data_IF_227467483190
#
_entry.id   IF_227467483190
#
_cell.length_a   1.000
_cell.length_b   1.000
_cell.length_c   1.000
_cell.angle_alpha   90.00
_cell.angle_beta   90.00
_cell.angle_gamma   90.00
#
_symmetry.space_group_name_H-M   'P 1'
#
loop_
_entity.id
_entity.type
_entity.pdbx_description
1 polymer ?
#
# COMPACT_ATOMS: atom_id res chain seq x y z
N UNK A 1 0.81 -6.36 1.65
CA UNK A 1 1.38 -7.65 1.19
C UNK A 1 2.62 -7.25 0.54
N UNK A 2 3.69 -7.19 1.45
CA UNK A 2 5.23 -7.07 0.25
C UNK A 2 5.24 -8.02 -0.80
N UNK A 3 6.00 -7.50 -1.73
CA UNK A 3 6.84 -7.31 -2.76
C UNK A 3 8.19 -8.20 -2.51
N UNK A 4 8.53 -9.22 -2.40
CA UNK A 4 9.88 -9.44 -1.96
C UNK A 4 10.47 -9.39 -3.32
N UNK A 5 11.77 -9.16 -3.17
CA UNK A 5 12.41 -9.29 -4.50
C UNK A 5 13.88 -10.21 -3.59
N UNK A 6 14.04 -11.04 -4.18
CA UNK A 6 15.13 -11.71 -3.43
C UNK A 6 16.66 -11.44 -4.00
N UNK A 7 16.85 -9.93 -4.19
CA UNK A 7 18.30 -9.36 -4.52
C UNK A 7 19.20 -9.03 -3.19
N UNK A 8 19.58 -9.43 -2.15
CA UNK A 8 20.69 -8.94 -1.90
C UNK A 8 21.22 -10.28 -0.30
N UNK A 9 22.62 -10.55 -1.00
CA UNK A 9 23.72 -10.31 0.19
C UNK A 9 24.65 -9.26 0.13
N UNK A 10 24.24 -8.92 1.36
CA UNK A 10 25.40 -7.97 2.11
C UNK A 10 25.15 -6.22 2.61
N UNK A 11 24.64 -5.85 3.55
CA UNK A 11 24.68 -4.67 4.01
C UNK A 11 22.86 -4.58 4.37
N UNK A 12 22.81 -5.28 5.98
CA UNK A 12 21.32 -5.11 6.58
C UNK A 12 20.36 -4.47 6.34
N UNK A 13 20.75 -2.72 5.47
CA UNK A 13 19.31 -1.95 5.69
C UNK A 13 19.09 -1.44 4.14
N UNK A 14 18.44 -2.82 3.57
CA UNK A 14 17.96 -2.54 2.07
C UNK A 14 16.72 -2.26 1.97
N UNK A 15 15.50 -1.25 1.92
CA UNK A 15 14.10 -0.57 1.92
C UNK A 15 13.85 -1.32 0.03
N UNK A 16 13.77 -2.77 -0.12
CA UNK A 16 12.99 -2.53 -1.22
C UNK A 16 11.80 -2.02 -1.85
N UNK A 17 11.67 -1.35 -2.22
CA UNK A 17 10.34 -0.53 -2.95
C UNK A 17 10.29 -1.09 -4.04
N UNK A 18 8.83 -1.58 -4.36
CA UNK A 18 8.59 -1.75 -5.33
C UNK A 18 7.00 -1.19 -6.06
N UNK A 19 7.04 -0.47 -7.10
CA UNK A 19 5.79 0.04 -7.07
C UNK A 19 5.27 -0.46 -8.16
N UNK A 20 3.44 -0.64 -8.36
CA UNK A 20 2.72 -1.13 -9.10
C UNK A 20 1.27 0.16 -9.37
N UNK A 21 1.11 -0.07 -10.78
CA UNK A 21 0.08 0.90 -10.88
C UNK A 21 -0.54 0.15 -11.70
N UNK A 22 -1.86 0.69 -10.94
CA UNK A 22 -3.28 -0.27 -11.07
C UNK A 22 -4.44 0.92 -11.05
N UNK A 23 -5.17 0.67 -12.07
CA UNK A 23 -6.42 0.98 -12.21
C UNK A 23 -7.52 0.63 -11.16
N UNK A 24 -8.19 1.21 -10.18
CA UNK A 24 -9.18 1.28 -9.02
C UNK A 24 -10.47 0.64 -10.37
N UNK A 25 -11.41 -0.37 -9.42
CA UNK A 25 -11.88 -1.03 -10.16
C UNK A 25 -13.58 0.12 -9.80
N UNK A 26 -13.39 1.18 -9.34
CA UNK A 26 -14.48 1.82 -9.04
C UNK A 26 -16.10 1.64 -9.99
N UNK A 27 -15.95 1.58 -11.15
CA UNK A 27 -17.39 1.48 -12.14
C UNK A 27 -17.85 -0.05 -11.68
N UNK A 28 -17.27 -1.07 -10.91
CA UNK A 28 -17.99 -2.37 -10.49
C UNK A 28 -18.66 -2.40 -9.71
N UNK A 29 -19.85 -2.68 -9.57
CA UNK A 29 -21.09 -2.17 -8.00
C UNK A 29 -20.91 -3.20 -7.14
N UNK A 30 -20.18 -4.59 -7.35
CA UNK A 30 -20.10 -5.58 -6.43
C UNK A 30 -18.64 -5.07 -5.73
N UNK A 31 -18.89 -5.51 -4.38
CA UNK A 31 -17.94 -5.41 -3.53
C UNK A 31 -16.96 -6.85 -3.84
N UNK A 32 -17.86 -8.00 -3.92
CA UNK A 32 -16.57 -8.91 -4.04
C UNK A 32 -16.31 -8.85 -5.38
N UNK A 33 -16.78 -8.20 -6.59
CA UNK A 33 -16.31 -8.21 -8.05
C UNK A 33 -14.82 -7.30 -7.79
N UNK A 34 -15.20 -6.17 -7.06
CA UNK A 34 -14.44 -5.00 -7.12
C UNK A 34 -12.90 -5.71 -6.51
N UNK A 35 -13.14 -6.57 -5.29
CA UNK A 35 -11.79 -7.40 -4.34
C UNK A 35 -11.08 -8.52 -5.67
N UNK A 36 -12.27 -9.33 -6.26
CA UNK A 36 -11.62 -10.23 -7.06
C UNK A 36 -11.05 -9.77 -7.92
N UNK A 37 -11.39 -8.93 -9.01
CA UNK A 37 -10.64 -8.00 -10.04
C UNK A 37 -9.14 -7.48 -9.68
N UNK A 38 -9.71 -6.69 -8.22
CA UNK A 38 -8.02 -6.22 -7.98
C UNK A 38 -7.36 -7.23 -7.45
N UNK A 39 -7.76 -8.10 -6.62
CA UNK A 39 -6.59 -8.99 -6.76
C UNK A 39 -6.09 -9.77 -7.91
N UNK A 40 -7.06 -10.11 -8.78
CA UNK A 40 -6.56 -10.97 -10.23
C UNK A 40 -5.65 -10.07 -10.89
N UNK A 41 -6.26 -8.68 -10.78
CA UNK A 41 -5.13 -7.69 -11.35
C UNK A 41 -3.29 -7.83 -10.84
N UNK A 42 -3.37 -7.62 -9.22
CA UNK A 42 -2.16 -7.52 -8.45
C UNK A 42 -1.65 -8.65 -8.75
N UNK A 43 -2.00 -9.26 -8.50
CA UNK A 43 -1.35 -11.22 -8.35
C UNK A 43 -1.08 -11.34 -10.10
N UNK A 44 -1.70 -11.00 -10.80
CA UNK A 44 -0.57 -10.98 -12.15
C UNK A 44 0.33 -10.44 -12.33
N UNK A 45 0.46 -8.91 -11.64
CA UNK A 45 1.34 -7.95 -11.78
C UNK A 45 2.69 -8.32 -10.78
N UNK A 46 2.40 -9.05 -10.31
CA UNK A 46 3.28 -9.24 -9.18
C UNK A 46 4.13 -10.69 -9.18
N UNK A 47 3.59 -11.47 -10.54
CA UNK A 47 3.89 -12.56 -10.88
C UNK A 47 4.85 -12.62 -12.09
N UNK A 48 4.79 -11.24 -12.61
CA UNK A 48 5.10 -10.57 -14.14
C UNK A 48 6.62 -10.08 -13.67
N UNK A 49 7.70 -9.81 -14.82
CA UNK A 49 8.70 -9.52 -14.60
C UNK A 49 8.99 -8.02 -13.72
N UNK A 50 7.71 -7.10 -13.86
CA UNK A 50 7.56 -5.94 -13.53
C UNK A 50 8.49 -5.68 -12.76
N UNK A 51 7.96 -6.22 -11.24
CA UNK A 51 8.41 -6.04 -9.72
C UNK A 51 10.11 -5.89 -9.95
N UNK A 52 10.29 -7.60 -10.77
CA UNK A 52 12.09 -7.14 -10.73
C UNK A 52 12.29 -6.03 -11.68
N UNK A 53 12.12 -5.82 -12.71
CA UNK A 53 12.55 -4.52 -13.98
C UNK A 53 12.23 -2.94 -12.92
N UNK A 54 11.28 -3.12 -12.07
CA UNK A 54 10.94 -1.60 -11.37
C UNK A 54 12.27 -1.51 -10.09
N UNK A 55 12.26 -2.51 -9.84
CA UNK A 55 13.32 -2.79 -8.55
C UNK A 55 14.61 -2.68 -9.01
N UNK A 56 15.18 -3.27 -10.27
CA UNK A 56 16.03 -3.28 -10.82
C UNK A 56 16.84 -1.96 -11.17
N UNK A 57 15.67 -1.53 -12.17
CA UNK A 57 15.91 0.43 -12.75
C UNK A 57 15.77 1.15 -11.55
N UNK A 58 14.97 1.23 -10.40
CA UNK A 58 14.77 2.10 -9.49
C UNK A 58 16.72 1.56 -8.13
N UNK A 59 17.33 0.32 -7.97
CA UNK A 59 18.61 0.54 -7.42
C UNK A 59 19.72 0.92 -8.92
N UNK A 60 19.94 1.01 -9.56
CA UNK A 60 20.60 1.17 -11.18
C UNK A 60 20.62 3.19 -11.26
N UNK A 61 18.92 3.56 -10.72
CA UNK A 61 19.01 4.75 -10.95
C UNK A 61 19.02 5.87 -9.66
N UNK A 62 18.88 5.24 -8.14
CA UNK A 62 19.17 5.53 -7.13
C UNK A 62 20.82 5.84 -7.14
N UNK A 63 21.47 4.07 -7.61
CA UNK A 63 22.93 4.73 -7.28
C UNK A 63 23.74 5.54 -8.43
N UNK A 64 23.25 5.94 -9.50
CA UNK A 64 24.35 6.62 -10.63
C UNK A 64 23.50 7.56 -10.95
N UNK A 65 22.26 8.19 -10.74
CA UNK A 65 20.99 9.30 -11.35
C UNK A 65 22.05 10.27 -10.14
N UNK A 66 21.98 11.96 -10.68
CA UNK A 66 21.60 13.19 -9.62
C UNK A 66 20.62 13.29 -9.10
N UNK A 67 19.92 13.91 -7.89
CA UNK A 67 19.37 13.92 -6.93
C UNK A 67 18.02 14.53 -8.11
N UNK A 68 18.42 15.30 -8.92
CA UNK A 68 17.63 16.46 -9.85
C UNK A 68 16.49 15.34 -10.44
N UNK A 69 17.50 14.81 -10.94
CA UNK A 69 17.20 13.37 -12.05
C UNK A 69 15.95 12.28 -11.38
N UNK A 70 16.72 12.37 -10.09
CA UNK A 70 15.75 11.15 -9.14
C UNK A 70 14.35 11.82 -9.31
N UNK A 71 14.63 12.84 -8.58
CA UNK A 71 12.94 13.49 -8.26
C UNK A 71 12.11 14.10 -9.63
N UNK A 72 12.91 13.95 -10.91
CA UNK A 72 12.11 13.89 -12.21
C UNK A 72 11.20 12.50 -12.50
N UNK A 73 11.99 11.37 -12.57
CA UNK A 73 11.47 10.15 -12.58
C UNK A 73 10.58 9.74 -11.91
N UNK A 74 10.61 10.74 -10.56
CA UNK A 74 9.68 9.91 -9.42
C UNK A 74 7.92 11.00 -9.74
N UNK A 75 8.09 12.30 -10.40
CA UNK A 75 7.33 13.08 -10.49
C UNK A 75 6.42 12.69 -11.94
N UNK A 76 7.78 11.86 -12.85
CA UNK A 76 6.74 11.56 -14.05
C UNK A 76 5.95 10.35 -13.60
N UNK A 77 6.15 9.32 -12.34
CA UNK A 77 5.58 8.53 -12.04
C UNK A 77 4.14 8.96 -11.58
N UNK A 78 4.56 9.65 -10.37
CA UNK A 78 3.05 10.38 -9.77
C UNK A 78 2.59 11.34 -10.55
N UNK A 79 2.93 11.79 -11.72
CA UNK A 79 1.35 12.57 -12.92
C UNK A 79 0.43 11.67 -13.41
N UNK A 80 0.64 10.44 -13.33
CA UNK A 80 -0.20 9.64 -14.22
C UNK A 80 -0.76 8.68 -12.93
N UNK A 81 -0.60 9.10 -11.84
CA UNK A 81 -1.80 8.78 -10.91
C UNK A 81 -2.10 9.49 -9.66
N UNK A 82 -3.56 9.39 -9.35
CA UNK A 82 -4.73 9.99 -8.56
C UNK A 82 -4.40 9.32 -7.60
N UNK A 83 -3.96 8.46 -6.86
CA UNK A 83 -3.89 8.15 -5.59
C UNK A 83 -2.33 7.38 -5.67
N UNK A 84 -1.49 7.52 -4.41
CA UNK A 84 -0.90 6.03 -3.66
C UNK A 84 -1.28 5.54 -2.58
N UNK A 85 -1.28 4.05 -2.54
CA UNK A 85 -1.27 3.43 -1.43
C UNK A 85 0.06 2.53 -1.41
N UNK A 86 0.36 3.03 -0.04
CA UNK A 86 1.50 2.37 0.62
C UNK A 86 1.22 1.38 1.60
N UNK A 87 1.94 0.29 1.85
CA UNK A 87 1.86 -0.52 2.82
C UNK A 87 3.06 -1.14 3.26
N UNK A 88 3.37 -0.56 4.28
CA UNK A 88 4.21 -0.67 5.16
C UNK A 88 4.28 -1.62 6.27
N UNK A 89 5.06 -3.03 6.04
CA UNK A 89 4.70 -3.92 7.67
C UNK A 89 5.82 -3.90 8.40
N UNK A 90 4.58 -3.74 9.73
CA UNK A 90 5.98 -3.07 10.48
C UNK A 90 6.33 -4.86 11.54
N UNK A 91 6.67 -4.24 12.92
CA UNK A 91 7.06 -5.43 14.12
C UNK A 91 5.82 -6.48 14.14
N UNK A 92 6.03 -7.67 14.15
CA UNK A 92 4.60 -8.03 14.82
C UNK A 92 4.72 -8.43 16.45
N UNK A 93 6.45 -8.21 17.11
CA UNK A 93 6.40 -7.73 18.55
C UNK A 93 6.21 -6.32 18.80
N UNK A 94 5.28 -5.90 19.69
CA UNK A 94 5.11 -4.42 20.55
C UNK A 94 7.00 -3.93 21.21
N UNK A 95 7.51 -3.37 20.83
CA UNK A 95 8.68 -2.48 21.32
C UNK A 95 8.26 -1.36 22.65
N UNK A 96 9.42 -1.43 23.50
CA UNK A 96 9.41 -0.41 24.18
C UNK A 96 10.19 0.70 23.76
N UNK A 97 9.69 2.18 23.96
CA UNK A 97 11.14 3.10 24.13
C UNK A 97 10.94 3.45 25.50
N UNK A 98 12.43 3.51 25.72
CA UNK A 98 12.50 3.97 27.31
C UNK A 98 11.83 3.60 28.56
N UNK A 99 11.78 2.08 28.26
CA UNK A 99 10.74 1.53 29.02
C UNK A 99 9.61 1.90 29.21
N UNK A 100 8.95 2.66 28.33
CA UNK A 100 7.35 2.63 28.29
C UNK A 100 6.90 1.96 26.78
N UNK A 101 5.91 0.61 27.01
CA UNK A 101 5.52 0.27 25.99
C UNK A 101 4.85 1.46 24.72
N UNK A 102 5.45 0.99 23.51
CA UNK A 102 5.05 2.08 22.22
C UNK A 102 3.23 1.44 21.46
N UNK A 103 2.40 2.15 21.56
CA UNK A 103 1.28 2.16 21.59
C UNK A 103 0.46 1.67 20.17
N UNK A 104 1.18 2.27 19.69
CA UNK A 104 0.92 2.32 18.18
C UNK A 104 2.32 2.97 17.15
N UNK A 105 2.23 2.80 16.20
CA UNK A 105 3.10 3.41 15.39
C UNK A 105 2.13 3.64 13.48
N UNK A 106 1.90 5.62 13.37
CA UNK A 106 1.61 6.17 12.34
C UNK A 106 2.98 6.86 11.25
N UNK A 107 3.12 5.78 9.90
CA UNK A 107 3.70 6.40 8.92
C UNK A 107 3.08 7.20 8.27
N UNK A 108 3.40 8.76 7.95
CA UNK A 108 2.80 9.31 7.50
C UNK A 108 4.14 9.29 5.95
N UNK A 109 3.77 9.10 4.88
CA UNK A 109 4.69 9.59 3.31
C UNK A 109 4.27 10.48 3.06
N UNK A 110 5.13 11.16 2.54
CA UNK A 110 5.25 12.64 2.06
C UNK A 110 4.80 12.78 0.82
N UNK A 111 3.62 13.70 0.63
CA UNK A 111 2.94 13.88 -0.98
C UNK A 111 3.75 14.65 -1.79
N UNK A 112 3.75 14.06 -3.03
CA UNK A 112 4.37 14.05 -4.26
C UNK A 112 3.80 15.33 -4.95
N UNK A 113 3.86 16.11 -5.01
CA UNK A 113 3.28 17.87 -5.67
C UNK A 113 2.20 17.06 -6.80
N UNK A 114 1.94 16.44 -7.11
CA UNK A 114 0.78 15.83 -8.26
C UNK A 114 0.32 14.66 -7.59
N UNK A 115 -0.19 14.11 -7.02
CA UNK A 115 -0.90 13.31 -6.55
C UNK A 115 -1.64 13.82 -5.18
N UNK A 116 -3.07 13.69 -5.69
CA UNK A 116 -4.22 14.32 -5.10
C UNK A 116 -4.88 13.78 -3.70
N UNK A 117 -4.25 11.95 -3.42
CA UNK A 117 -4.09 11.58 -2.44
C UNK A 117 -3.49 10.51 -2.42
N UNK A 118 -2.62 10.17 -0.71
CA UNK A 118 -1.35 9.26 -0.22
C UNK A 118 -2.43 8.42 1.36
N UNK A 119 -2.37 7.19 0.62
CA UNK A 119 -2.92 6.60 1.59
C UNK A 119 -1.64 5.43 2.10
N UNK A 120 -1.31 5.83 3.81
CA UNK A 120 -0.43 4.54 4.10
C UNK A 120 -1.08 3.67 4.85
N UNK A 121 -0.75 2.32 5.02
CA UNK A 121 -1.21 1.65 6.36
C UNK A 121 0.70 1.03 6.82
N UNK A 122 0.23 0.95 8.07
CA UNK A 122 1.73 -0.06 9.18
C UNK A 122 0.63 -0.74 9.85
N UNK A 123 1.26 -1.68 10.34
CA UNK A 123 0.91 -2.86 10.97
C UNK A 123 1.87 -2.75 12.25
N UNK A 124 1.44 -2.93 13.33
CA UNK A 124 2.39 -2.76 14.48
C UNK A 124 1.88 -3.93 15.24
N UNK A 125 2.15 -5.14 15.76
CA UNK A 125 1.23 -6.23 16.58
C UNK A 125 0.07 -6.48 15.72
N UNK A 126 -0.87 -6.61 16.47
CA UNK A 126 -2.33 -6.64 15.52
C UNK A 126 -3.13 -5.38 15.50
N UNK A 127 -2.28 -4.15 15.34
CA UNK A 127 -2.72 -3.21 15.21
C UNK A 127 -2.55 -2.43 13.95
N UNK A 128 -3.68 -2.48 12.32
CA UNK A 128 -2.89 -1.50 11.97
C UNK A 128 -3.83 -0.18 11.89
N UNK A 129 -2.39 0.61 11.74
CA UNK A 129 -3.12 1.77 11.39
C UNK A 129 -2.84 2.07 10.14
N UNK A 130 -3.65 3.44 9.57
CA UNK A 130 -4.01 3.63 8.43
C UNK A 130 -3.79 5.51 8.04
N UNK A 131 -3.19 5.92 7.80
CA UNK A 131 -2.63 7.26 7.74
C UNK A 131 -3.39 7.97 6.05
N UNK A 132 -3.85 9.07 6.19
CA UNK A 132 -4.26 9.93 4.87
C UNK A 132 -3.63 11.44 4.77
N UNK A 133 -2.80 11.63 3.83
CA UNK A 133 -2.79 12.58 3.25
C UNK A 133 -3.67 13.14 2.17
N UNK A 134 -4.00 14.39 2.08
CA UNK A 134 -5.08 14.96 1.18
C UNK A 134 -4.70 16.16 0.26
N UNK A 135 -4.31 16.45 -0.56
CA UNK A 135 -4.24 17.72 -1.30
C UNK A 135 -5.39 18.73 -1.23
N UNK A 136 -5.76 20.01 -0.74
CA UNK A 136 -6.12 21.27 0.20
C UNK A 136 -7.07 21.35 -1.58
N UNK A 137 -6.60 21.06 -2.80
CA UNK A 137 -7.36 21.64 -3.84
C UNK A 137 -8.59 20.32 -4.07
N UNK A 138 -8.36 19.33 -3.01
CA UNK A 138 -10.11 18.19 -3.68
C UNK A 138 -10.81 18.68 -2.06
N UNK A 139 -11.92 18.71 -3.18
CA UNK A 139 -13.22 19.35 -2.05
C UNK A 139 -13.63 18.27 -1.27
N UNK A 140 -13.05 17.31 -0.27
CA UNK A 140 -13.91 16.93 0.98
C UNK A 140 -12.25 17.18 1.55
N UNK A 141 -13.16 16.58 3.39
CA UNK A 141 -12.54 16.45 4.36
C UNK A 141 -11.31 15.22 4.70
N UNK A 142 -10.48 14.97 4.90
CA UNK A 142 -9.47 13.99 5.25
C UNK A 142 -10.39 12.94 6.65
N UNK A 143 -10.52 13.53 7.49
CA UNK A 143 -11.70 12.76 8.15
C UNK A 143 -12.87 11.72 7.48
N UNK A 144 -13.11 12.47 6.83
CA UNK A 144 -14.37 12.20 5.69
C UNK A 144 -14.37 10.72 5.21
N UNK A 145 -12.43 11.00 4.41
CA UNK A 145 -12.75 9.45 3.70
C UNK A 145 -11.79 8.43 4.36
N UNK A 146 -11.24 8.90 5.69
CA UNK A 146 -11.24 8.20 6.56
C UNK A 146 -12.36 7.26 7.33
N UNK A 147 -13.03 8.00 7.75
CA UNK A 147 -14.61 7.56 7.96
C UNK A 147 -15.18 6.54 6.56
N UNK A 148 -15.25 6.66 5.76
CA UNK A 148 -15.43 6.16 4.34
C UNK A 148 -14.95 4.92 3.83
N UNK A 149 -13.75 5.10 4.54
CA UNK A 149 -12.89 4.27 4.64
C UNK A 149 -13.04 2.75 5.16
N UNK A 150 -13.69 3.55 6.78
CA UNK A 150 -13.74 2.45 7.69
C UNK A 150 -15.24 1.64 7.63
N UNK A 151 -16.44 2.34 7.24
CA UNK A 151 -17.06 1.83 7.04
C UNK A 151 -17.48 0.67 5.64
N UNK A 152 -16.63 1.49 4.62
CA UNK A 152 -16.33 0.46 3.38
C UNK A 152 -15.41 -1.01 3.96
N UNK A 153 -14.51 -0.79 5.08
CA UNK A 153 -13.68 -1.67 5.56
C UNK A 153 -14.44 -2.85 5.92
N UNK A 154 -15.33 -2.55 7.36
CA UNK A 154 -16.19 -3.70 7.74
C UNK A 154 -17.03 -4.10 6.88
N UNK A 155 -17.71 -3.50 6.09
CA UNK A 155 -18.48 -4.49 4.81
C UNK A 155 -17.37 -5.46 4.17
N UNK A 156 -16.60 -4.98 3.98
CA UNK A 156 -15.48 -6.80 3.62
C UNK A 156 -15.31 -7.35 4.43
N UNK A 157 -15.07 -7.12 5.71
CA UNK A 157 -15.18 -7.89 6.76
C UNK A 157 -16.26 -9.07 6.58
N UNK A 158 -17.10 -8.38 6.95
CA UNK A 158 -18.68 -9.20 6.76
C UNK A 158 -18.48 -10.32 5.84
N UNK A 159 -18.17 -9.95 4.55
CA UNK A 159 -18.12 -10.48 3.35
C UNK A 159 -17.11 -11.68 3.54
N UNK A 160 -16.02 -11.29 3.78
CA UNK A 160 -14.64 -12.45 4.11
C UNK A 160 -15.08 -13.41 5.83
N UNK A 161 -15.98 -12.68 6.15
CA UNK A 161 -16.99 -13.67 7.74
C UNK A 161 -17.66 -14.83 7.03
N UNK A 162 -18.97 -14.17 5.94
CA UNK A 162 -19.74 -15.16 5.15
C UNK A 162 -18.98 -16.30 4.30
N UNK A 163 -17.88 -16.01 3.62
CA UNK A 163 -17.17 -16.67 2.73
C UNK A 163 -16.27 -17.57 3.50
N UNK A 164 -15.88 -17.67 4.94
CA UNK A 164 -15.09 -18.57 5.83
C UNK A 164 -16.36 -19.66 6.33
N UNK A 165 -17.40 -19.20 6.59
CA UNK A 165 -18.56 -19.78 6.94
C UNK A 165 -19.07 -20.33 5.87
N UNK A 166 -19.25 -20.37 4.73
CA UNK A 166 -19.60 -20.90 3.54
C UNK A 166 -18.58 -22.03 3.07
N UNK A 167 -16.95 -22.04 3.44
CA UNK A 167 -16.15 -22.56 2.86
C UNK A 167 -16.04 -24.16 4.16
N UNK A 168 -16.43 -24.05 5.49
CA UNK A 168 -16.85 -24.80 6.54
C UNK A 168 -17.77 -25.83 6.86
N UNK A 169 -19.29 -25.16 5.96
CA UNK A 169 -19.96 -25.39 5.41
C UNK A 169 -20.26 -26.15 4.17
N UNK A 170 -19.68 -26.71 3.18
CA UNK A 170 -19.29 -27.36 2.04
C UNK A 170 -19.51 -29.09 2.54
N UNK A 171 -19.45 -29.64 1.40
CA UNK A 171 -19.70 -31.15 1.77
C UNK A 171 -18.50 -32.05 1.96
N UNK A 172 -17.83 -32.69 2.71
CA UNK A 172 -16.98 -33.68 2.93
C UNK A 172 -17.31 -34.48 1.85
#
# INVERSE_FOLDING_TARGET
MSVRTNLASLADLDNQLSVLSVALPTGLPSRRRRLAHLHALTSRLKDSTVPLGVALLTTATGALLPRRLLEAQANFLCHRATAVVTNVPGPVHRRRFAGHPIEGIAVLVPAVSSIGMVLSTFTYGEVMSVGLVLDEGIPCRADEVLEAFAREFEKYEALAAEASREKVGGPL
#
